data_IF_756250269229
#
_entry.id   IF_756250269229
#
_cell.length_a   1.000
_cell.length_b   1.000
_cell.length_c   1.000
_cell.angle_alpha   90.00
_cell.angle_beta   90.00
_cell.angle_gamma   90.00
#
_symmetry.space_group_name_H-M   'P 1'
#
loop_
_entity.id
_entity.type
_entity.pdbx_description
1 polymer ?
#
# COMPACT_ATOMS: atom_id res chain seq x y z
N UNK A 1 -11.82 -1.42 -5.70
CA UNK A 1 -13.13 -0.25 -6.05
C UNK A 1 -12.55 1.45 -5.66
N UNK A 2 -11.87 1.75 -7.36
CA UNK A 2 -11.90 3.28 -6.88
C UNK A 2 -12.94 4.23 -6.27
N UNK A 3 -12.84 4.81 -5.62
CA UNK A 3 -13.80 5.49 -4.29
C UNK A 3 -14.27 6.73 -5.75
N UNK A 4 -15.28 7.29 -6.05
CA UNK A 4 -15.42 8.20 -6.93
C UNK A 4 -15.09 9.25 -6.03
N UNK A 5 -14.54 10.54 -6.83
CA UNK A 5 -14.29 11.70 -6.28
C UNK A 5 -15.13 12.49 -4.99
N UNK A 6 -15.39 12.44 -4.19
CA UNK A 6 -16.28 12.49 -2.58
C UNK A 6 -16.38 13.83 -2.50
N UNK A 7 -17.47 14.07 -3.00
CA UNK A 7 -18.25 15.22 -3.01
C UNK A 7 -18.35 15.93 -1.96
N UNK A 8 -18.12 15.42 -0.73
CA UNK A 8 -17.40 16.19 0.63
C UNK A 8 -16.19 16.39 1.17
N UNK A 9 -15.51 16.71 -0.28
CA UNK A 9 -14.43 17.03 -0.05
C UNK A 9 -14.00 18.56 -0.97
N UNK A 10 -15.66 19.11 -1.58
CA UNK A 10 -15.40 20.12 -1.85
C UNK A 10 -16.20 21.37 -0.86
N UNK A 11 -15.71 21.76 -0.38
CA UNK A 11 -16.40 23.09 0.40
C UNK A 11 -17.31 24.04 -0.65
N UNK A 12 -18.81 23.81 -0.29
CA UNK A 12 -19.75 24.88 -1.14
C UNK A 12 -20.24 26.68 -0.24
N UNK A 13 -19.92 27.10 -0.69
CA UNK A 13 -20.17 28.29 -0.08
C UNK A 13 -21.55 29.10 -0.52
N UNK A 14 -22.06 28.77 -1.56
CA UNK A 14 -22.98 29.17 -2.72
C UNK A 14 -23.21 28.14 -3.85
N UNK A 15 -24.72 28.23 -4.31
CA UNK A 15 -25.06 27.63 -5.43
C UNK A 15 -23.89 27.89 -6.83
N UNK A 16 -23.13 26.61 -7.51
CA UNK A 16 -22.25 26.90 -8.43
C UNK A 16 -20.65 27.32 -8.03
N UNK A 17 -20.50 27.51 -7.17
CA UNK A 17 -19.06 27.52 -6.58
C UNK A 17 -18.77 26.05 -6.16
N UNK A 18 -17.91 25.81 -6.46
CA UNK A 18 -17.26 24.78 -5.57
C UNK A 18 -15.57 24.62 -5.47
N UNK A 19 -15.14 24.70 -4.28
CA UNK A 19 -13.72 24.79 -4.39
C UNK A 19 -12.99 23.81 -3.48
N UNK A 20 -12.29 23.15 -4.45
CA UNK A 20 -11.51 21.75 -4.13
C UNK A 20 -11.01 22.19 -2.27
N UNK A 21 -11.11 21.51 -1.06
CA UNK A 21 -10.35 21.59 0.16
C UNK A 21 -9.06 20.65 -0.09
N UNK A 22 -8.23 20.57 0.30
CA UNK A 22 -6.91 19.93 0.70
C UNK A 22 -7.66 17.81 1.15
N UNK A 23 -8.97 18.01 1.55
CA UNK A 23 -9.71 16.82 1.79
C UNK A 23 -9.77 16.26 0.41
N UNK A 24 -9.73 16.61 -0.65
CA UNK A 24 -9.56 16.44 -2.41
C UNK A 24 -8.55 15.25 -2.07
N UNK A 25 -7.80 15.49 -1.70
CA UNK A 25 -6.04 15.02 -1.99
C UNK A 25 -6.48 13.71 -1.30
N UNK A 26 -6.83 13.81 -0.36
CA UNK A 26 -7.20 12.47 0.64
C UNK A 26 -7.91 11.18 0.02
N UNK A 27 -9.09 11.62 -0.62
CA UNK A 27 -9.17 10.28 -1.50
C UNK A 27 -8.67 9.86 -3.04
N UNK A 28 -7.98 11.10 -3.86
CA UNK A 28 -6.97 10.85 -4.35
C UNK A 28 -5.56 10.10 -4.43
N UNK A 29 -5.38 10.46 -2.96
CA UNK A 29 -4.01 9.46 -1.99
C UNK A 29 -4.69 7.97 -1.93
N UNK A 30 -5.79 7.85 -1.18
CA UNK A 30 -6.32 6.26 -0.99
C UNK A 30 -6.72 5.60 -1.98
N UNK A 31 -7.30 6.20 -3.26
CA UNK A 31 -7.50 5.69 -4.17
C UNK A 31 -6.19 4.92 -5.10
N UNK A 32 -5.01 5.83 -5.12
CA UNK A 32 -4.12 5.17 -5.49
C UNK A 32 -3.50 4.45 -4.64
N UNK A 33 -2.85 4.10 -3.45
CA UNK A 33 -3.02 3.48 -2.56
C UNK A 33 -3.97 2.17 -2.63
N UNK A 34 -4.94 1.84 -3.06
CA UNK A 34 -5.81 0.82 -2.71
C UNK A 34 -5.70 0.08 -4.53
N UNK A 35 -5.46 0.95 -5.34
CA UNK A 35 -4.91 0.58 -6.72
C UNK A 35 -3.24 0.02 -6.29
N UNK A 36 -2.61 0.88 -5.91
CA UNK A 36 -0.92 0.13 -6.20
C UNK A 36 -1.00 -1.40 -4.56
N UNK A 37 -2.17 -1.04 -3.83
CA UNK A 37 -2.12 -2.36 -3.00
C UNK A 37 -2.74 -3.63 -3.74
N UNK A 38 -3.71 -3.39 -4.23
CA UNK A 38 -4.44 -4.34 -5.14
C UNK A 38 -3.49 -5.02 -6.39
N UNK A 39 -2.41 -4.18 -6.92
CA UNK A 39 -1.25 -4.65 -8.02
C UNK A 39 -0.39 -5.06 -7.42
N UNK A 40 -0.16 -4.91 -6.37
CA UNK A 40 1.42 -5.15 -5.20
C UNK A 40 0.73 -6.54 -4.70
N UNK A 41 -0.25 -6.90 -4.34
CA UNK A 41 -0.84 -8.05 -4.13
C UNK A 41 -0.35 -9.11 -5.32
N UNK A 42 -1.41 -9.06 -6.27
CA UNK A 42 -0.99 -9.89 -7.37
C UNK A 42 0.56 -9.84 -8.54
N UNK A 43 1.54 -8.73 -8.02
CA UNK A 43 2.50 -8.72 -8.40
C UNK A 43 3.16 -10.21 -7.76
N UNK A 44 2.92 -9.82 -6.35
CA UNK A 44 3.40 -11.04 -5.07
C UNK A 44 3.17 -11.98 -5.13
N UNK A 45 2.08 -12.44 -6.01
CA UNK A 45 1.13 -13.84 -5.75
C UNK A 45 2.15 -14.28 -7.41
N UNK A 46 2.15 -13.65 -8.25
CA UNK A 46 3.05 -13.92 -9.30
C UNK A 46 4.96 -14.05 -9.59
N UNK A 47 5.07 -13.46 -8.45
CA UNK A 47 6.78 -13.77 -8.07
C UNK A 47 6.40 -14.82 -7.46
N UNK A 48 6.01 -15.53 -6.54
CA UNK A 48 6.10 -15.99 -5.70
C UNK A 48 5.64 -17.33 -6.31
N UNK A 49 5.00 -17.35 -7.59
CA UNK A 49 5.00 -18.67 -8.19
C UNK A 49 6.16 -18.84 -8.80
N UNK A 50 6.06 -17.77 -9.76
CA UNK A 50 7.54 -17.72 -10.29
C UNK A 50 9.10 -18.53 -9.74
N UNK A 51 9.18 -17.66 -8.51
CA UNK A 51 10.40 -17.47 -7.59
C UNK A 51 9.96 -19.25 -6.81
N UNK A 52 9.24 -19.80 -6.74
CA UNK A 52 9.18 -21.11 -6.31
C UNK A 52 9.36 -21.77 -7.71
N UNK A 53 8.65 -22.21 -8.75
CA UNK A 53 9.35 -22.99 -9.67
C UNK A 53 10.38 -22.80 -10.39
N UNK A 54 11.04 -21.58 -10.24
CA UNK A 54 12.74 -21.70 -10.33
C UNK A 54 13.75 -22.27 -9.23
N UNK A 55 13.44 -21.81 -8.19
CA UNK A 55 13.62 -22.74 -6.64
C UNK A 55 14.41 -23.90 -7.14
N UNK A 56 12.76 -24.65 -7.20
CA UNK A 56 12.51 -26.06 -7.74
C UNK A 56 13.44 -26.53 -9.03
N UNK A 57 13.33 -26.00 -10.18
CA UNK A 57 14.04 -26.51 -11.35
C UNK A 57 15.68 -25.97 -11.03
N UNK A 58 16.28 -25.19 -10.12
CA UNK A 58 17.51 -25.01 -9.98
C UNK A 58 18.33 -26.22 -9.59
N UNK A 59 17.90 -27.35 -9.49
CA UNK A 59 18.46 -28.99 -8.65
C UNK A 59 20.20 -29.27 -8.85
N UNK A 60 21.36 -28.35 -9.18
CA UNK A 60 22.49 -28.56 -9.27
C UNK A 60 23.50 -27.27 -9.63
N UNK A 61 22.78 -26.19 -9.71
CA UNK A 61 23.42 -24.99 -10.49
C UNK A 61 23.89 -23.97 -8.91
N UNK A 62 25.06 -23.42 -8.60
CA UNK A 62 25.17 -22.95 -7.55
C UNK A 62 24.73 -21.67 -7.93
N UNK A 63 25.16 -21.32 -9.39
CA UNK A 63 24.65 -19.81 -9.55
C UNK A 63 22.60 -19.49 -9.51
N UNK A 64 22.24 -20.57 -9.44
CA UNK A 64 20.65 -20.75 -9.84
C UNK A 64 20.14 -20.85 -8.05
N UNK A 65 21.11 -21.53 -7.68
CA UNK A 65 20.63 -21.78 -5.82
C UNK A 65 20.96 -20.11 -5.46
N UNK A 66 21.90 -19.71 -5.43
CA UNK A 66 22.71 -18.32 -5.02
C UNK A 66 21.25 -17.07 -5.28
N UNK A 67 21.32 -17.21 -6.70
CA UNK A 67 20.04 -16.12 -7.30
C UNK A 67 18.50 -16.67 -6.63
N UNK A 68 18.49 -17.72 -6.71
CA UNK A 68 17.01 -17.89 -5.77
C UNK A 68 16.42 -17.42 -4.72
N UNK A 69 17.85 -17.87 -3.62
CA UNK A 69 18.10 -17.83 -2.11
C UNK A 69 18.08 -15.72 -1.79
N UNK A 70 19.02 -15.42 -3.30
CA UNK A 70 18.50 -13.52 -3.17
C UNK A 70 17.39 -13.33 -3.64
N UNK A 71 16.20 -14.41 -4.14
CA UNK A 71 14.83 -14.06 -4.76
C UNK A 71 14.11 -13.94 -3.53
N UNK A 72 14.46 -15.29 -2.46
CA UNK A 72 13.45 -15.78 -1.62
C UNK A 72 13.72 -14.46 -0.42
N UNK A 73 15.22 -13.87 -0.46
CA UNK A 73 15.44 -12.80 0.72
C UNK A 73 14.40 -11.44 0.49
N UNK A 74 14.67 -10.97 -0.61
CA UNK A 74 13.85 -9.75 -1.12
C UNK A 74 12.62 -10.19 -0.99
N UNK A 75 12.08 -11.21 -1.17
CA UNK A 75 10.66 -11.49 -1.07
C UNK A 75 9.76 -11.44 0.75
N UNK A 76 10.69 -11.92 1.49
CA UNK A 76 10.67 -12.16 2.66
C UNK A 76 11.13 -10.77 3.18
N UNK A 77 12.58 -9.91 3.06
CA UNK A 77 12.11 -8.43 2.75
C UNK A 77 11.32 -7.67 2.85
N UNK A 78 10.49 -7.89 1.57
CA UNK A 78 9.48 -6.77 1.47
C UNK A 78 8.21 -6.99 1.71
N UNK A 79 8.00 -8.47 2.17
CA UNK A 79 6.80 -8.73 3.18
C UNK A 79 6.98 -8.17 4.82
N UNK A 80 8.31 -8.04 5.29
CA UNK A 80 8.71 -7.67 6.46
C UNK A 80 8.12 -6.24 6.49
N UNK A 81 8.99 -5.60 5.34
CA UNK A 81 8.61 -3.90 5.11
C UNK A 81 7.06 -3.83 5.14
N UNK A 82 6.55 -4.40 4.59
CA UNK A 82 4.75 -4.35 4.71
C UNK A 82 4.55 -4.41 6.02
N UNK A 83 4.56 -5.35 7.11
CA UNK A 83 4.16 -5.65 7.94
C UNK A 83 5.10 -4.83 9.25
N UNK A 84 6.08 -4.40 8.99
CA UNK A 84 6.96 -3.11 9.92
C UNK A 84 6.43 -1.83 9.66
N UNK A 85 6.09 -1.57 8.20
CA UNK A 85 5.29 -0.07 8.19
C UNK A 85 3.87 -0.04 9.05
N UNK A 86 3.09 -1.25 9.25
CA UNK A 86 1.81 -1.04 9.74
C UNK A 86 1.83 -1.22 11.61
N UNK A 87 2.92 -1.82 11.92
CA UNK A 87 3.19 -1.69 13.07
C UNK A 87 3.80 -0.70 13.60
N UNK A 88 4.76 0.27 12.70
CA UNK A 88 5.27 1.53 12.98
C UNK A 88 3.92 2.81 12.86
N UNK A 89 2.87 2.58 11.81
CA UNK A 89 1.85 3.37 11.91
C UNK A 89 1.27 2.93 13.36
N UNK A 90 0.75 1.98 13.77
CA UNK A 90 -0.04 1.26 14.77
C UNK A 90 0.65 2.31 16.06
N UNK A 91 1.77 2.19 16.29
CA UNK A 91 2.46 2.36 17.30
C UNK A 91 2.49 4.42 17.35
N UNK A 92 2.54 4.78 16.46
CA UNK A 92 2.16 6.14 16.21
C UNK A 92 0.91 6.47 16.71
N UNK A 93 0.08 6.14 16.26
CA UNK A 93 -1.36 6.49 16.11
C UNK A 93 -1.46 6.28 18.40
N UNK A 94 -0.92 5.11 18.46
CA UNK A 94 -1.01 4.52 20.13
C UNK A 94 -0.64 5.76 21.02
N UNK A 95 0.32 6.08 21.02
CA UNK A 95 1.48 7.49 21.14
C UNK A 95 0.44 8.71 21.43
N UNK A 96 -0.02 8.96 20.04
CA UNK A 96 -0.97 10.42 19.80
C UNK A 96 -1.90 10.12 19.92
N UNK A 97 -2.75 9.15 20.49
CA UNK A 97 -4.01 9.09 20.37
C UNK A 97 -4.60 9.68 19.37
N UNK A 98 -4.48 9.33 18.13
CA UNK A 98 -5.26 9.63 16.69
C UNK A 98 -5.21 8.25 16.21
N UNK A 99 -6.22 7.22 15.88
CA UNK A 99 -6.11 6.78 14.92
C UNK A 99 -6.60 6.81 13.41
N UNK A 100 -6.51 8.46 13.48
CA UNK A 100 -7.14 9.19 12.52
C UNK A 100 -5.59 8.81 11.24
N UNK A 101 -4.88 8.74 12.04
CA UNK A 101 -3.41 8.41 10.72
C UNK A 101 -3.57 7.46 9.86
N UNK A 102 -4.10 6.21 10.25
CA UNK A 102 -3.79 4.60 10.07
C UNK A 102 -5.32 4.99 8.43
N UNK A 103 -5.82 5.79 8.63
CA UNK A 103 -6.69 6.19 7.51
C UNK A 103 -6.67 7.64 7.46
N UNK A 104 -5.91 8.48 6.08
CA UNK A 104 -5.93 9.63 6.07
C UNK A 104 -7.42 10.46 6.33
N UNK A 105 -7.46 11.10 7.11
CA UNK A 105 -8.98 11.20 7.36
C UNK A 105 -8.87 12.47 8.46
N UNK A 106 -8.85 13.98 7.19
CA UNK A 106 -8.59 14.93 8.43
C UNK A 106 -10.12 15.44 9.01
N UNK A 107 -9.74 15.10 9.97
CA UNK A 107 -11.38 15.80 11.05
C UNK A 107 -10.87 16.88 10.79
N UNK A 108 -11.91 17.54 10.03
CA UNK A 108 -12.99 18.61 10.39
C UNK A 108 -12.55 19.72 9.81
N UNK A 109 -12.66 20.28 8.31
CA UNK A 109 -13.58 21.37 8.14
C UNK A 109 -14.32 21.59 6.71
#
# INVERSE_FOLDING_TARGET
MVKAWDANCMYRPSPGVEIPTFKCLESVFSNILSLATSLAGLALFVMLIIGGVKYMTSGGDAKASESAKNTMTYAVVGLLLIVSAFIIFKLIASFTGVDSILIFKLPGY
#
